data_IF_289065829891
#
_entry.id   IF_289065829891
#
_cell.length_a   1.000
_cell.length_b   1.000
_cell.length_c   1.000
_cell.angle_alpha   90.00
_cell.angle_beta   90.00
_cell.angle_gamma   90.00
#
_symmetry.space_group_name_H-M   'P 1'
#
loop_
_entity.id
_entity.type
_entity.pdbx_description
1 polymer ?
#
# COMPACT_ATOMS: atom_id res chain seq x y z
N UNK A 1 29.56 15.63 -5.85
CA UNK A 1 28.93 14.72 -5.18
C UNK A 1 28.02 13.96 -6.89
N UNK A 2 28.58 13.12 -6.62
CA UNK A 2 28.05 12.74 -8.33
C UNK A 2 26.99 11.34 -8.53
N UNK A 3 26.38 11.14 -8.98
CA UNK A 3 25.54 9.76 -8.96
C UNK A 3 26.62 8.69 -9.47
N UNK A 4 26.09 7.65 -8.45
CA UNK A 4 27.03 6.23 -9.09
C UNK A 4 26.75 6.10 -10.39
N UNK A 5 26.33 6.33 -11.00
CA UNK A 5 26.00 6.06 -12.64
C UNK A 5 26.38 6.95 -13.38
N UNK A 6 27.64 8.45 -12.96
CA UNK A 6 28.38 9.24 -13.34
C UNK A 6 29.66 8.86 -12.78
N UNK A 7 29.94 7.98 -12.05
CA UNK A 7 30.85 8.01 -11.29
C UNK A 7 32.76 8.02 -12.22
N UNK A 8 32.20 7.71 -13.66
CA UNK A 8 33.43 7.73 -14.09
C UNK A 8 33.74 8.78 -14.92
N UNK A 9 32.59 9.58 -15.31
CA UNK A 9 32.61 10.93 -16.19
C UNK A 9 33.15 12.37 -15.06
N UNK A 10 33.91 13.03 -16.16
CA UNK A 10 34.37 13.86 -15.60
C UNK A 10 33.65 15.29 -16.29
N UNK A 11 33.11 15.51 -17.49
CA UNK A 11 32.22 16.14 -18.79
C UNK A 11 30.67 16.53 -17.81
N UNK A 12 30.44 15.75 -17.17
CA UNK A 12 28.73 16.10 -16.86
C UNK A 12 28.80 16.84 -15.20
N UNK A 13 28.98 17.72 -14.61
CA UNK A 13 28.59 18.34 -13.63
C UNK A 13 27.03 18.14 -13.11
N UNK A 14 26.74 17.51 -12.13
CA UNK A 14 25.37 16.45 -12.44
C UNK A 14 24.13 17.73 -12.40
N UNK A 15 23.23 17.31 -13.49
CA UNK A 15 21.99 17.87 -13.60
C UNK A 15 21.05 16.95 -13.55
N UNK A 16 21.34 15.68 -13.25
CA UNK A 16 20.47 14.63 -13.05
C UNK A 16 20.48 14.06 -11.41
N UNK A 17 19.85 14.86 -10.77
CA UNK A 17 18.45 14.34 -9.78
C UNK A 17 20.09 13.63 -8.43
N UNK A 18 21.20 14.03 -8.78
CA UNK A 18 22.54 13.79 -7.47
C UNK A 18 22.18 14.29 -5.94
N UNK A 19 21.36 15.18 -5.79
CA UNK A 19 20.92 15.86 -4.35
C UNK A 19 19.22 15.03 -4.37
N UNK A 20 18.86 14.72 -4.93
CA UNK A 20 18.00 13.07 -4.46
C UNK A 20 18.46 11.81 -4.40
N UNK A 21 19.30 11.52 -5.24
CA UNK A 21 20.57 10.23 -4.78
C UNK A 21 21.15 10.09 -3.65
N UNK A 22 22.14 11.58 -3.27
CA UNK A 22 22.25 11.78 -1.57
C UNK A 22 21.43 11.81 -0.97
N UNK A 23 20.23 12.20 -1.09
CA UNK A 23 18.90 12.14 0.13
C UNK A 23 18.50 10.80 0.30
N UNK A 24 18.46 10.09 -0.66
CA UNK A 24 17.80 8.33 -0.69
C UNK A 24 19.07 7.72 0.10
N UNK A 25 20.30 8.09 -0.09
CA UNK A 25 21.68 7.25 0.18
C UNK A 25 21.44 7.45 1.78
N UNK A 26 21.34 9.03 2.27
CA UNK A 26 21.51 9.35 3.91
C UNK A 26 20.23 8.62 4.33
N UNK A 27 18.96 8.48 3.73
CA UNK A 27 17.72 7.92 4.30
C UNK A 27 18.27 6.47 4.79
N UNK A 28 18.90 6.08 3.44
CA UNK A 28 19.06 4.18 3.80
C UNK A 28 20.53 4.01 4.92
N UNK A 29 20.99 5.16 4.80
CA UNK A 29 22.50 4.82 6.06
C UNK A 29 21.23 5.23 7.00
N UNK A 30 20.46 6.52 7.82
CA UNK A 30 20.11 6.32 9.05
C UNK A 30 19.10 5.20 9.30
N UNK A 31 18.05 4.80 8.25
CA UNK A 31 17.77 3.71 8.63
C UNK A 31 17.82 2.37 9.13
N UNK A 32 19.37 1.92 7.87
CA UNK A 32 20.40 1.12 8.57
C UNK A 32 20.67 0.92 9.70
N UNK A 33 21.26 2.24 9.61
CA UNK A 33 21.75 2.41 11.34
C UNK A 33 21.16 2.03 12.65
N UNK A 34 19.97 3.01 12.36
CA UNK A 34 18.67 2.22 13.30
C UNK A 34 18.67 1.22 13.34
N UNK A 35 18.45 0.19 12.57
CA UNK A 35 17.72 -1.11 12.31
C UNK A 35 18.48 -2.18 12.99
N UNK A 36 20.01 -1.74 12.75
CA UNK A 36 21.24 -2.45 13.41
C UNK A 36 21.58 -2.41 14.85
N UNK A 37 20.56 -1.23 15.49
CA UNK A 37 20.41 -1.40 17.12
C UNK A 37 19.63 -2.05 17.68
N UNK A 38 19.27 -2.80 19.06
CA UNK A 38 18.73 -4.06 19.48
C UNK A 38 17.05 -2.66 19.49
N UNK A 39 17.14 -1.57 19.79
CA UNK A 39 15.56 -1.16 20.13
C UNK A 39 14.69 -1.04 18.59
N UNK A 40 15.54 -1.37 17.34
CA UNK A 40 15.54 -0.92 16.22
C UNK A 40 14.91 -2.66 16.03
N UNK A 41 15.25 -3.92 16.30
CA UNK A 41 15.69 -4.73 15.74
C UNK A 41 14.42 -5.32 16.47
N UNK A 42 13.78 -4.98 17.53
CA UNK A 42 12.78 -5.53 18.26
C UNK A 42 11.71 -4.35 17.93
N UNK A 43 11.35 -3.70 17.55
CA UNK A 43 10.51 -2.81 16.73
C UNK A 43 10.27 -3.56 15.45
N UNK A 44 11.47 -3.70 14.33
CA UNK A 44 11.14 -4.35 13.45
C UNK A 44 10.60 -5.47 13.27
N UNK A 45 10.82 -6.54 14.32
CA UNK A 45 9.96 -7.58 15.16
C UNK A 45 8.59 -7.43 14.97
N UNK A 46 8.12 -6.86 15.77
CA UNK A 46 6.68 -6.40 15.95
C UNK A 46 6.28 -6.18 14.69
N UNK A 47 6.55 -4.79 13.71
CA UNK A 47 6.49 -4.58 12.33
C UNK A 47 6.13 -6.02 11.62
N UNK A 48 6.67 -6.71 11.43
CA UNK A 48 7.00 -8.12 10.58
C UNK A 48 5.95 -9.32 11.24
N UNK A 49 5.99 -9.00 12.43
CA UNK A 49 5.35 -9.82 13.07
C UNK A 49 3.68 -9.36 12.94
N UNK A 50 3.19 -8.42 12.80
CA UNK A 50 2.04 -7.87 12.44
C UNK A 50 1.77 -8.16 11.22
N UNK A 51 2.74 -7.97 10.41
CA UNK A 51 2.30 -8.57 8.61
C UNK A 51 2.22 -9.88 8.67
N UNK A 52 2.71 -10.83 9.30
CA UNK A 52 2.86 -12.45 9.27
C UNK A 52 0.96 -13.24 9.55
N UNK A 53 0.73 -12.12 10.80
CA UNK A 53 -0.67 -12.20 10.94
C UNK A 53 -2.03 -11.47 9.99
N UNK A 54 -1.32 -10.89 8.64
CA UNK A 54 -2.75 -10.45 7.75
C UNK A 54 -2.10 -11.08 6.61
N UNK A 55 -1.29 -12.18 6.18
CA UNK A 55 -1.03 -13.25 5.25
C UNK A 55 -1.98 -14.68 5.89
N UNK A 56 -3.17 -14.10 6.49
CA UNK A 56 -4.42 -15.20 6.68
C UNK A 56 -5.58 -14.40 6.74
N UNK A 57 -5.67 -14.34 5.04
CA UNK A 57 -7.20 -14.65 4.41
C UNK A 57 -7.29 -15.74 4.11
N UNK A 58 -8.37 -16.67 5.45
CA UNK A 58 -8.51 -18.07 4.97
C UNK A 58 -8.54 -18.45 3.63
N UNK A 59 -8.38 -19.41 2.94
CA UNK A 59 -8.73 -19.35 1.21
C UNK A 59 -10.48 -19.56 1.42
N UNK A 60 -10.57 -18.39 0.66
CA UNK A 60 -12.31 -18.45 0.42
C UNK A 60 -12.94 -19.41 0.69
N UNK A 61 -13.73 -19.63 1.73
CA UNK A 61 -14.72 -21.31 1.46
C UNK A 61 -15.56 -21.01 0.46
N UNK A 62 -14.87 -22.09 -0.56
CA UNK A 62 -15.98 -21.70 -1.99
C UNK A 62 -17.28 -21.34 -2.22
N UNK A 63 -17.26 -19.73 -2.64
CA UNK A 63 -18.34 -19.27 -3.01
C UNK A 63 -19.47 -20.18 -3.28
N UNK A 64 -20.70 -20.84 -2.93
CA UNK A 64 -21.52 -21.78 -3.38
C UNK A 64 -21.87 -20.87 -5.01
N UNK A 65 -21.68 -22.26 -5.61
CA UNK A 65 -22.41 -21.22 -6.94
C UNK A 65 -23.76 -20.42 -6.85
N UNK A 66 -24.53 -21.03 -6.08
CA UNK A 66 -25.89 -20.32 -5.70
C UNK A 66 -25.85 -18.86 -5.13
N UNK A 67 -24.75 -18.63 -4.47
CA UNK A 67 -24.77 -17.62 -3.76
C UNK A 67 -23.95 -16.64 -5.21
N UNK A 68 -23.24 -16.81 -6.26
CA UNK A 68 -22.48 -16.54 -7.18
C UNK A 68 -23.81 -15.67 -8.14
N UNK A 69 -24.85 -16.89 -8.50
CA UNK A 69 -25.65 -17.00 -9.25
C UNK A 69 -26.74 -15.52 -8.92
N UNK A 70 -27.26 -16.01 -7.47
CA UNK A 70 -27.76 -14.56 -6.31
C UNK A 70 -27.37 -13.16 -6.70
N UNK A 71 -25.95 -13.00 -6.26
CA UNK A 71 -25.10 -11.96 -6.78
C UNK A 71 -25.16 -11.36 -7.94
N UNK A 72 -25.21 -12.11 -8.78
CA UNK A 72 -25.07 -11.84 -10.44
C UNK A 72 -26.67 -10.95 -10.52
N UNK A 73 -27.58 -11.78 -10.20
CA UNK A 73 -29.10 -11.24 -10.43
C UNK A 73 -29.52 -10.04 -9.77
N UNK A 74 -28.69 -10.15 -8.58
CA UNK A 74 -29.52 -9.34 -7.88
C UNK A 74 -28.53 -7.78 -8.18
N UNK A 75 -27.22 -7.78 -8.29
CA UNK A 75 -26.24 -6.37 -9.07
C UNK A 75 -26.97 -6.09 -10.45
N UNK A 76 -27.43 -7.08 -10.94
CA UNK A 76 -27.79 -6.90 -12.87
C UNK A 76 -29.26 -6.46 -12.47
N UNK A 77 -29.90 -6.32 -11.39
CA UNK A 77 -30.90 -6.02 -11.21
C UNK A 77 -30.95 -4.23 -10.72
N UNK A 78 -30.11 -3.96 -10.38
CA UNK A 78 -29.52 -2.66 -9.70
C UNK A 78 -29.15 -1.81 -10.66
N UNK A 79 -28.45 -2.29 -10.84
CA UNK A 79 -27.30 -2.15 -12.45
C UNK A 79 -28.26 -1.65 -13.45
N UNK A 80 -29.49 -2.44 -13.42
CA UNK A 80 -30.45 -2.23 -14.91
C UNK A 80 -29.75 -2.62 -16.31
N UNK A 81 -28.65 -3.62 -16.07
CA UNK A 81 -28.01 -4.38 -16.89
C UNK A 81 -27.74 -5.91 -16.64
N UNK A 82 -27.46 -5.91 -17.66
CA UNK A 82 -26.65 -7.56 -17.65
C UNK A 82 -25.09 -7.42 -17.03
N UNK A 83 -25.30 -8.17 -15.53
CA UNK A 83 -23.09 -8.07 -15.51
C UNK A 83 -22.87 -9.52 -15.44
N UNK A 84 -21.93 -9.57 -15.57
CA UNK A 84 -20.93 -10.90 -15.39
C UNK A 84 -20.69 -10.61 -14.60
N UNK A 85 -19.70 -12.31 -13.89
CA UNK A 85 -19.06 -12.02 -12.79
C UNK A 85 -17.70 -11.46 -12.65
N UNK A 86 -17.43 -11.75 -14.01
CA UNK A 86 -16.29 -10.42 -13.96
C UNK A 86 -16.31 -8.65 -13.59
N UNK A 87 -17.60 -8.62 -13.86
CA UNK A 87 -17.62 -6.86 -14.01
C UNK A 87 -17.91 -6.96 -12.22
N UNK A 88 -18.59 -8.15 -11.63
CA UNK A 88 -18.98 -8.03 -9.97
C UNK A 88 -17.23 -8.26 -9.18
N UNK A 89 -17.05 -8.95 -9.50
CA UNK A 89 -15.24 -9.04 -9.03
C UNK A 89 -14.57 -7.67 -9.29
N UNK A 90 -15.07 -6.90 -10.17
CA UNK A 90 -14.31 -5.33 -10.23
C UNK A 90 -14.99 -4.71 -9.88
N UNK A 91 -16.28 -4.89 -9.50
CA UNK A 91 -16.92 -3.65 -8.59
C UNK A 91 -16.29 -3.49 -7.41
N UNK A 92 -16.20 -4.87 -6.89
CA UNK A 92 -15.92 -5.39 -5.44
C UNK A 92 -14.56 -5.01 -5.19
N UNK A 93 -13.40 -5.20 -6.33
CA UNK A 93 -12.34 -4.29 -6.20
C UNK A 93 -12.34 -3.13 -6.03
N UNK A 94 -13.07 -2.06 -7.14
CA UNK A 94 -13.70 -0.96 -6.74
C UNK A 94 -13.76 -0.40 -5.28
N UNK A 95 -14.43 -1.07 -4.59
CA UNK A 95 -15.32 -0.19 -3.56
C UNK A 95 -14.11 -1.03 -2.76
N UNK A 96 -13.40 -1.92 -2.43
CA UNK A 96 -12.29 -2.13 -1.86
C UNK A 96 -11.12 -0.87 -2.09
N UNK A 97 -10.89 -0.93 -3.34
CA UNK A 97 -9.90 0.23 -3.55
C UNK A 97 -10.24 1.48 -2.89
N UNK A 98 -11.53 1.88 -2.81
CA UNK A 98 -11.97 3.39 -2.65
C UNK A 98 -12.28 3.02 -0.90
N UNK A 99 -12.21 2.45 -0.42
CA UNK A 99 -12.23 2.00 1.32
C UNK A 99 -11.01 1.81 1.54
N UNK A 100 -10.11 1.45 0.88
CA UNK A 100 -8.51 1.41 0.99
C UNK A 100 -7.95 3.48 0.94
N UNK A 101 -8.74 3.83 -0.19
CA UNK A 101 -8.23 5.26 0.04
C UNK A 101 -9.23 6.36 1.23
N UNK A 102 -10.03 6.16 1.59
CA UNK A 102 -10.66 6.56 2.48
C UNK A 102 -9.96 6.07 3.82
N UNK A 103 -9.63 4.97 4.26
CA UNK A 103 -9.11 4.57 5.31
C UNK A 103 -7.42 5.20 5.40
N UNK A 104 -6.85 5.17 4.43
CA UNK A 104 -5.77 5.65 4.19
C UNK A 104 -5.44 7.60 4.79
N UNK A 105 -6.72 7.98 4.26
CA UNK A 105 -6.90 9.16 4.40
C UNK A 105 -7.14 9.67 5.66
N UNK A 106 -8.00 9.15 6.24
CA UNK A 106 -8.31 8.83 7.94
C UNK A 106 -6.90 8.79 8.79
N UNK A 107 -6.39 7.81 8.40
CA UNK A 107 -5.41 7.41 9.10
C UNK A 107 -4.30 8.30 8.57
N UNK A 108 -3.87 9.44 8.12
CA UNK A 108 -2.92 10.24 7.41
C UNK A 108 -3.54 11.74 8.21
N UNK A 109 -5.07 11.61 8.10
CA UNK A 109 -5.48 12.97 9.32
C UNK A 109 -5.06 12.78 10.67
N UNK A 110 -6.24 11.69 11.25
CA UNK A 110 -5.65 10.98 12.40
C UNK A 110 -4.18 11.51 12.84
N UNK A 111 -3.53 10.62 12.22
CA UNK A 111 -1.50 10.78 12.64
C UNK A 111 -1.23 12.41 12.85
N UNK A 112 -1.77 12.90 11.53
CA UNK A 112 -1.51 14.63 11.47
C UNK A 112 -1.82 15.68 12.63
N UNK A 113 -3.26 15.18 12.83
CA UNK A 113 -3.95 15.74 13.16
C UNK A 113 -4.84 15.12 14.57
N UNK A 114 -4.26 14.85 15.60
CA UNK A 114 -4.93 13.77 16.71
C UNK A 114 -5.90 14.00 18.16
N UNK A 115 -5.47 15.52 17.73
CA UNK A 115 -7.03 16.49 18.80
C UNK A 115 -7.95 17.27 18.08
N UNK A 116 -8.19 16.91 16.82
CA UNK A 116 -9.08 17.42 15.92
C UNK A 116 -10.23 16.36 15.59
N UNK A 117 -11.47 16.63 15.53
CA UNK A 117 -12.39 16.04 14.78
C UNK A 117 -12.40 16.10 13.32
N UNK A 118 -12.11 15.33 12.11
CA UNK A 118 -12.25 15.73 10.96
C UNK A 118 -13.47 16.60 10.35
N UNK A 119 -13.92 17.56 9.68
CA UNK A 119 -15.38 18.35 9.59
C UNK A 119 -15.93 17.29 8.88
#
# INVERSE_FOLDING_TARGET
>A
MTHPRNASRNDIDCPFGCRQAHRKENSTKRSCEYYQTPEGKEKKKGINARRKGQDKIPPLQILDKTVILHLQVVTSLIEKRPVALADIFLMVENILRQHSIVISGKSWYEGRYPNKSPP
#
